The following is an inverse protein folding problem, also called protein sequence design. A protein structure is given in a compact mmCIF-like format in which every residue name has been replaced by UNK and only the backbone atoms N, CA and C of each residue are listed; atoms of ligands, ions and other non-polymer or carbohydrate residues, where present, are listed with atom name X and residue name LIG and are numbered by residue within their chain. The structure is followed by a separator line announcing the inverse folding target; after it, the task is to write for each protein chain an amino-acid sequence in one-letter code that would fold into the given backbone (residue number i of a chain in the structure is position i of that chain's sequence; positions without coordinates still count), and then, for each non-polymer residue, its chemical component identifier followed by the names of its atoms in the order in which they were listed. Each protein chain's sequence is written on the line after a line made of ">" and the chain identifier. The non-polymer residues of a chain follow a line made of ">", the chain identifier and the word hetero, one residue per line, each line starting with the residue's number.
data_IF_389504438717
#
_entry.id   IF_389504438717
#
_cell.length_a   1.000
_cell.length_b   1.000
_cell.length_c   1.000
_cell.angle_alpha   90.00
_cell.angle_beta   90.00
_cell.angle_gamma   90.00
#
_symmetry.space_group_name_H-M   'P 1'
#
loop_
_entity.id
_entity.type
_entity.pdbx_description
1 polymer ?
#
# COMPACT_ATOMS: atom_id res chain seq x y z
N UNK A 1 -8.56 -18.88 -32.57
CA UNK A 1 -7.64 -19.49 -31.57
C UNK A 1 -6.98 -19.12 -30.16
N UNK A 2 -7.82 -19.73 -29.51
CA UNK A 2 -7.30 -19.80 -28.26
C UNK A 2 -5.78 -20.46 -27.85
N UNK A 3 -5.20 -19.99 -28.23
CA UNK A 3 -3.85 -20.12 -27.95
C UNK A 3 -3.63 -20.69 -25.80
N UNK A 4 -2.91 -21.92 -26.29
CA UNK A 4 -3.18 -22.43 -24.25
C UNK A 4 -1.76 -22.17 -24.18
N UNK A 5 -2.05 -20.90 -23.02
CA UNK A 5 -1.29 -19.99 -22.43
C UNK A 5 -0.73 -21.17 -21.00
N UNK A 6 0.75 -20.64 -20.75
CA UNK A 6 1.00 -21.63 -19.67
C UNK A 6 0.66 -21.20 -18.56
N UNK A 7 0.63 -21.12 -17.24
CA UNK A 7 0.37 -20.81 -15.70
C UNK A 7 1.79 -21.27 -15.00
N UNK A 8 2.17 -20.39 -14.53
CA UNK A 8 4.01 -20.83 -13.90
C UNK A 8 3.15 -20.97 -12.38
N UNK A 9 3.75 -22.07 -11.44
CA UNK A 9 3.18 -22.13 -10.25
C UNK A 9 4.71 -20.87 -9.73
N UNK A 10 4.46 -20.33 -8.71
CA UNK A 10 5.51 -18.85 -8.49
C UNK A 10 5.75 -18.86 -6.44
N UNK A 11 7.10 -19.12 -6.75
CA UNK A 11 7.08 -18.40 -5.16
C UNK A 11 7.50 -16.63 -4.83
N UNK A 12 6.80 -16.04 -4.57
CA UNK A 12 7.34 -14.32 -3.93
C UNK A 12 7.35 -14.31 -2.83
N UNK A 13 9.10 -13.80 -2.53
CA UNK A 13 9.11 -13.47 -0.78
C UNK A 13 8.76 -12.20 -0.26
N UNK A 14 8.43 -11.36 -1.39
CA UNK A 14 7.76 -10.25 -1.08
C UNK A 14 6.63 -10.01 -0.61
N UNK A 15 5.96 -11.28 -1.13
CA UNK A 15 4.50 -11.22 -0.95
C UNK A 15 4.11 -12.71 -0.02
N UNK A 16 4.29 -12.22 0.90
CA UNK A 16 3.65 -13.97 1.84
C UNK A 16 2.35 -14.15 1.72
N UNK A 17 1.98 -15.05 0.77
CA UNK A 17 0.36 -15.51 0.58
C UNK A 17 0.16 -16.72 1.27
N UNK A 18 -0.96 -16.77 2.11
CA UNK A 18 -0.90 -18.54 2.65
C UNK A 18 -1.35 -19.64 1.70
N UNK A 19 -1.52 -19.33 0.74
CA UNK A 19 -1.89 -19.96 -0.66
C UNK A 19 -1.16 -20.32 -2.12
N UNK A 20 -1.01 -20.94 -2.93
CA UNK A 20 -0.01 -20.90 -3.86
C UNK A 20 -0.41 -19.97 -4.69
N UNK A 21 0.51 -18.89 -5.13
CA UNK A 21 0.74 -18.70 -6.36
C UNK A 21 0.89 -18.91 -7.90
N UNK A 22 0.28 -18.31 -8.96
CA UNK A 22 0.28 -18.58 -10.06
C UNK A 22 -0.10 -17.12 -10.84
N UNK A 23 0.53 -17.19 -12.18
CA UNK A 23 0.79 -15.93 -12.89
C UNK A 23 0.95 -16.85 -14.21
N UNK A 24 0.42 -15.63 -15.07
CA UNK A 24 0.12 -16.12 -16.74
C UNK A 24 1.69 -15.91 -17.58
N UNK A 25 1.99 -16.90 -17.99
CA UNK A 25 3.64 -17.17 -18.93
C UNK A 25 3.82 -15.71 -19.88
N UNK A 26 2.84 -15.48 -19.85
CA UNK A 26 2.53 -13.72 -20.73
C UNK A 26 3.45 -12.54 -20.25
N UNK A 27 3.12 -12.47 -18.31
CA UNK A 27 3.70 -11.46 -17.89
C UNK A 27 4.82 -11.78 -17.29
N UNK A 28 5.92 -12.96 -17.64
CA UNK A 28 7.15 -13.16 -17.05
C UNK A 28 7.87 -13.30 -17.74
N UNK A 29 9.67 -12.93 -18.26
CA UNK A 29 10.60 -13.07 -18.81
C UNK A 29 11.11 -13.95 -17.98
N UNK A 30 11.63 -15.49 -18.03
CA UNK A 30 12.11 -16.95 -17.65
C UNK A 30 13.84 -16.12 -18.17
N UNK A 31 14.90 -16.44 -16.62
CA UNK A 31 16.23 -16.30 -17.14
C UNK A 31 16.60 -17.48 -16.83
N UNK A 32 17.48 -17.60 -17.63
CA UNK A 32 18.62 -19.07 -17.48
C UNK A 32 19.60 -19.13 -16.13
N UNK A 33 19.57 -18.13 -15.46
CA UNK A 33 20.87 -18.23 -14.48
C UNK A 33 19.50 -17.23 -13.37
N UNK A 34 19.53 -17.45 -12.02
CA UNK A 34 18.96 -16.91 -10.52
C UNK A 34 19.55 -15.48 -10.97
N UNK A 35 18.95 -14.25 -11.10
CA UNK A 35 19.07 -12.93 -10.94
C UNK A 35 19.49 -12.70 -9.51
N UNK A 36 20.34 -11.90 -9.31
CA UNK A 36 20.47 -11.82 -7.45
C UNK A 36 19.44 -11.40 -7.01
N UNK A 37 19.57 -11.48 -5.36
CA UNK A 37 18.34 -10.58 -4.83
C UNK A 37 18.20 -9.14 -5.48
N UNK A 38 16.64 -8.82 -5.47
CA UNK A 38 16.55 -7.30 -5.60
C UNK A 38 16.51 -6.78 -4.60
N UNK A 39 17.71 -5.63 -4.82
CA UNK A 39 17.79 -4.73 -3.98
C UNK A 39 17.28 -3.36 -4.33
N UNK A 40 16.52 -3.07 -3.38
CA UNK A 40 15.68 -1.74 -3.45
C UNK A 40 16.52 -0.71 -2.45
N UNK A 41 17.26 0.30 -2.58
CA UNK A 41 17.72 1.32 -2.31
C UNK A 41 16.44 1.94 -1.63
N UNK A 42 16.72 2.39 -0.36
CA UNK A 42 15.90 3.43 0.12
C UNK A 42 15.79 5.11 -0.82
N UNK A 43 14.62 5.08 -0.96
CA UNK A 43 14.39 6.69 -2.18
C UNK A 43 14.42 7.81 -1.03
N UNK A 44 14.65 8.66 -1.68
CA UNK A 44 15.16 10.16 -0.91
C UNK A 44 13.01 10.21 -1.02
N UNK A 45 13.22 11.26 0.26
CA UNK A 45 12.24 12.04 0.63
C UNK A 45 11.45 12.76 -0.60
N UNK A 46 11.88 13.37 -1.04
CA UNK A 46 11.75 14.04 -2.36
C UNK A 46 10.92 13.41 -3.19
N UNK A 47 11.46 12.14 -3.88
CA UNK A 47 11.28 11.28 -4.78
C UNK A 47 9.78 10.20 -4.34
N UNK A 48 9.72 10.10 -2.86
CA UNK A 48 8.28 9.31 -2.85
C UNK A 48 7.25 10.62 -2.73
N UNK A 49 7.63 11.47 -2.13
CA UNK A 49 6.64 12.96 -2.21
C UNK A 49 6.50 13.32 -3.37
N UNK A 50 6.90 13.12 -4.83
CA UNK A 50 6.61 13.39 -6.14
C UNK A 50 5.41 12.21 -6.76
N UNK A 51 5.80 10.84 -6.22
CA UNK A 51 4.96 9.91 -6.25
C UNK A 51 3.52 10.46 -6.08
N UNK A 52 3.42 10.66 -4.28
CA UNK A 52 2.60 10.52 -3.35
C UNK A 52 1.47 11.85 -4.17
N UNK A 53 2.39 12.94 -4.39
CA UNK A 53 1.60 13.78 -4.75
C UNK A 53 0.82 13.77 -6.08
N UNK A 54 1.40 13.23 -7.29
CA UNK A 54 1.29 12.43 -8.15
C UNK A 54 -0.33 11.47 -8.64
N UNK A 55 -0.47 10.82 -7.56
CA UNK A 55 -1.41 9.74 -7.30
C UNK A 55 -2.68 10.68 -6.84
N UNK A 56 -2.67 11.52 -5.78
CA UNK A 56 -3.88 12.28 -5.38
C UNK A 56 -5.35 12.34 -6.15
N UNK A 57 -6.21 12.03 -5.44
CA UNK A 57 -7.57 11.80 -6.65
C UNK A 57 -7.68 10.15 -7.20
N UNK A 58 -6.39 9.22 -7.60
CA UNK A 58 -6.73 8.53 -7.77
C UNK A 58 -7.19 7.32 -7.29
N UNK A 59 -7.74 6.23 -8.16
CA UNK A 59 -8.70 5.88 -7.48
C UNK A 59 -8.09 4.12 -6.36
N UNK A 60 -9.24 3.45 -5.32
CA UNK A 60 -8.45 2.27 -4.97
C UNK A 60 -8.85 1.67 -5.99
N UNK A 61 -7.56 0.49 -5.77
CA UNK A 61 -7.60 -0.73 -6.43
C UNK A 61 -7.46 -1.82 -5.15
N UNK A 62 -8.32 -2.77 -4.99
CA UNK A 62 -7.83 -3.92 -4.34
C UNK A 62 -6.72 -4.71 -4.59
N UNK A 63 -5.44 -4.80 -3.59
CA UNK A 63 -4.54 -5.54 -4.36
C UNK A 63 -3.28 -4.94 -4.87
N UNK A 64 -3.88 -3.38 -5.57
CA UNK A 64 -2.86 -3.00 -6.71
C UNK A 64 -2.00 -2.15 -5.50
N UNK A 65 -1.09 -2.26 -6.68
CA UNK A 65 0.50 -1.67 -6.14
C UNK A 65 0.90 -0.92 -7.60
N UNK A 66 0.50 -0.39 -8.21
CA UNK A 66 0.83 0.56 -9.94
C UNK A 66 -0.65 1.36 -10.17
N UNK A 67 -0.16 2.46 -9.62
CA UNK A 67 -0.98 3.36 -10.39
C UNK A 67 -1.40 3.39 -12.10
N UNK A 68 -0.48 3.35 -12.42
CA UNK A 68 -0.86 3.55 -13.73
C UNK A 68 -1.75 2.19 -14.78
N UNK A 69 -1.68 1.36 -13.93
CA UNK A 69 -2.37 -0.03 -14.52
C UNK A 69 -1.32 -0.69 -15.30
N UNK A 70 -2.44 -2.29 -15.48
CA UNK A 70 -1.45 -3.21 -16.30
C UNK A 70 -1.89 -3.29 -17.26
N UNK A 71 -1.81 -2.20 -18.63
CA UNK A 71 -2.15 -2.07 -20.07
C UNK A 71 -2.45 -3.28 -21.00
N UNK A 72 -1.13 -4.66 -20.57
CA UNK A 72 -1.01 -5.97 -21.09
C UNK A 72 -2.16 -7.20 -20.62
N UNK A 73 -3.24 -6.69 -19.60
CA UNK A 73 -4.13 -7.44 -19.05
C UNK A 73 -5.37 -7.23 -20.25
N UNK A 74 -5.80 -6.03 -20.84
CA UNK A 74 -6.73 -5.62 -21.71
C UNK A 74 -6.02 -6.26 -23.49
N UNK A 75 -4.73 -6.40 -23.29
CA UNK A 75 -4.52 -6.79 -24.34
C UNK A 75 -4.42 -8.31 -24.49
N UNK A 76 -4.17 -8.71 -23.60
CA UNK A 76 -3.95 -10.46 -23.21
C UNK A 76 -5.59 -11.23 -22.89
N UNK A 77 -6.19 -10.10 -22.35
CA UNK A 77 -7.57 -10.54 -21.82
C UNK A 77 -8.62 -9.79 -22.42
N UNK A 78 -8.74 -9.91 -23.84
CA UNK A 78 -9.92 -8.76 -24.75
C UNK A 78 -11.25 -9.13 -24.08
N UNK A 79 -11.67 -7.74 -23.91
CA UNK A 79 -13.57 -7.95 -23.82
C UNK A 79 -14.34 -8.43 -24.49
N UNK A 80 -15.30 -9.41 -24.19
CA UNK A 80 -16.09 -9.54 -25.76
C UNK A 80 -17.26 -8.64 -26.31
N UNK A 81 -16.98 -7.22 -25.31
CA UNK A 81 -17.86 -6.16 -26.53
C UNK A 81 -16.89 -4.68 -25.80
N UNK A 82 -18.18 -3.83 -26.17
CA UNK A 82 -17.26 -2.72 -25.49
C UNK A 82 -17.61 -2.33 -24.22
N UNK A 83 -16.54 -1.96 -23.43
CA UNK A 83 -16.95 -1.46 -21.91
C UNK A 83 -16.26 0.34 -21.78
N UNK A 84 -17.33 0.54 -20.50
CA UNK A 84 -16.62 1.62 -20.54
C UNK A 84 -15.18 1.94 -19.75
N UNK A 85 -14.89 3.14 -19.39
CA UNK A 85 -13.62 3.79 -19.02
C UNK A 85 -13.21 3.09 -17.78
N UNK A 86 -14.32 3.18 -17.02
CA UNK A 86 -14.06 2.79 -15.30
C UNK A 86 -14.40 1.38 -15.39
N UNK A 87 -14.68 0.71 -16.35
CA UNK A 87 -14.94 -1.26 -16.49
C UNK A 87 -13.40 -1.44 -16.76
N UNK A 88 -12.48 -0.88 -17.87
CA UNK A 88 -11.46 -0.76 -18.40
C UNK A 88 -10.65 -0.47 -17.20
N UNK A 89 -10.54 0.33 -16.48
CA UNK A 89 -9.30 0.74 -15.14
C UNK A 89 -9.56 -0.10 -14.62
N UNK A 90 -10.82 -0.97 -13.60
CA UNK A 90 -11.01 -2.10 -13.13
C UNK A 90 -10.06 -2.87 -13.63
N UNK A 91 -10.02 -3.39 -14.85
CA UNK A 91 -9.68 -5.04 -15.59
C UNK A 91 -8.25 -4.68 -15.34
N UNK A 92 -7.70 -2.94 -16.04
CA UNK A 92 -6.44 -3.07 -15.96
C UNK A 92 -5.24 -2.92 -14.16
N UNK A 93 -6.57 -3.00 -13.18
CA UNK A 93 -6.08 -2.99 -12.08
C UNK A 93 -5.50 -1.33 -11.50
N UNK A 94 -5.82 -0.50 -12.53
CA UNK A 94 -5.38 1.19 -12.13
C UNK A 94 -5.70 1.40 -10.70
N UNK A 95 -4.54 2.03 -10.44
CA UNK A 95 -4.86 2.33 -8.59
C UNK A 95 -4.17 2.09 -7.89
N UNK A 96 -4.09 2.12 -6.43
CA UNK A 96 -3.41 1.43 -5.39
C UNK A 96 -4.45 0.98 -4.22
N UNK A 97 -3.82 -0.03 -2.95
CA UNK A 97 -4.52 0.12 -2.32
C UNK A 97 -3.64 0.49 -1.06
N UNK A 98 -4.13 0.84 0.44
CA UNK A 98 -3.39 1.39 1.28
C UNK A 98 -1.94 0.93 1.52
N UNK A 99 -1.48 -0.13 1.18
CA UNK A 99 -0.76 -0.41 1.65
C UNK A 99 0.20 -0.22 -0.11
N UNK A 100 -0.41 -0.44 -1.22
CA UNK A 100 0.07 -0.35 -2.19
C UNK A 100 0.92 1.03 -2.34
N UNK A 101 -0.07 1.71 -2.06
CA UNK A 101 0.75 3.59 -2.11
C UNK A 101 1.96 4.06 -2.23
N UNK A 102 2.54 3.23 -0.73
CA UNK A 102 3.90 3.49 -0.32
C UNK A 102 4.61 2.72 -1.24
N UNK A 103 4.12 1.39 -1.07
CA UNK A 103 5.17 0.13 -1.46
C UNK A 103 5.66 0.50 -3.32
N UNK A 104 4.56 1.35 -4.18
CA UNK A 104 4.87 2.15 -5.30
C UNK A 104 5.96 3.30 -4.94
N UNK A 105 5.34 4.33 -4.46
CA UNK A 105 6.29 5.23 -3.80
C UNK A 105 7.46 5.45 -3.51
N UNK A 106 8.04 3.85 -2.85
CA UNK A 106 9.33 3.75 -2.59
C UNK A 106 9.63 2.75 -3.34
N UNK A 107 9.09 1.94 -4.74
CA UNK A 107 10.04 0.95 -5.59
C UNK A 107 9.83 -0.17 -5.03
N UNK A 108 9.09 -0.57 -4.06
CA UNK A 108 8.68 -1.89 -3.19
C UNK A 108 9.81 -2.06 -1.99
N UNK A 109 10.19 -0.64 -1.26
CA UNK A 109 10.77 -0.67 -0.35
C UNK A 109 10.62 -0.99 1.18
N UNK A 110 9.14 -0.69 0.94
CA UNK A 110 8.54 -0.91 2.32
C UNK A 110 7.63 -2.71 2.08
N UNK A 111 7.47 -2.85 3.10
CA UNK A 111 6.69 -4.39 2.91
C UNK A 111 5.20 -4.04 2.32
N UNK A 112 4.45 -5.10 1.51
CA UNK A 112 3.33 -4.58 0.60
C UNK A 112 2.06 -4.88 1.70
N UNK A 113 2.13 -5.68 2.83
CA UNK A 113 1.06 -6.17 3.15
C UNK A 113 1.21 -5.25 4.98
N UNK A 114 -0.13 -4.73 5.57
CA UNK A 114 -0.24 -4.00 6.60
C UNK A 114 0.06 -5.14 7.84
N UNK A 115 -0.25 -6.08 7.66
CA UNK A 115 0.23 -7.87 8.34
C UNK A 115 2.05 -7.73 8.91
N UNK A 116 2.99 -6.60 8.33
CA UNK A 116 3.95 -6.88 8.14
C UNK A 116 4.33 -5.42 8.66
N UNK A 117 3.58 -4.22 8.14
CA UNK A 117 3.56 -3.12 8.46
C UNK A 117 3.63 -2.79 9.94
N UNK A 118 2.64 -3.41 10.95
CA UNK A 118 2.71 -3.47 12.21
C UNK A 118 3.91 -3.40 12.85
N UNK A 119 5.02 -4.14 12.37
CA UNK A 119 6.47 -4.39 13.24
C UNK A 119 7.00 -3.23 12.39
N UNK A 120 7.04 -2.96 11.28
CA UNK A 120 7.97 -2.31 10.30
C UNK A 120 8.88 -0.71 11.09
N UNK A 121 9.80 -1.03 11.43
CA UNK A 121 10.24 0.09 11.66
C UNK A 121 10.13 0.57 13.14
N UNK A 122 10.84 1.91 13.88
CA UNK A 122 10.77 1.82 15.29
C UNK A 122 9.23 2.31 15.89
N UNK A 123 8.52 1.73 16.76
CA UNK A 123 7.65 2.54 17.41
C UNK A 123 7.34 4.12 17.88
N UNK A 124 6.46 4.74 17.48
CA UNK A 124 6.24 5.22 18.47
C UNK A 124 5.41 5.62 19.10
N UNK A 125 5.40 5.76 20.65
CA UNK A 125 4.61 5.73 21.76
C UNK A 125 3.61 6.94 21.90
N UNK A 126 2.34 6.09 21.61
CA UNK A 126 1.05 6.79 21.50
C UNK A 126 0.38 6.55 22.53
N UNK A 127 0.40 5.24 23.49
CA UNK A 127 -0.65 4.82 24.29
C UNK A 127 -0.92 6.29 25.48
N UNK A 128 -2.53 5.88 25.59
CA UNK A 128 -3.03 7.25 26.64
C UNK A 128 -2.74 8.44 26.22
N UNK A 129 -2.56 8.47 24.71
CA UNK A 129 -2.50 9.91 24.06
C UNK A 129 -3.50 10.59 23.63
N UNK A 130 -3.94 12.16 23.39
CA UNK A 130 -4.96 12.61 22.94
C UNK A 130 -4.73 12.53 20.96
N UNK A 131 -5.59 12.74 20.32
CA UNK A 131 -5.64 12.64 18.89
C UNK A 131 -4.32 14.12 19.03
N UNK A 132 -4.22 15.02 19.28
CA UNK A 132 -3.54 16.33 19.34
C UNK A 132 -2.07 16.01 19.55
N UNK A 133 -2.08 15.29 20.56
CA UNK A 133 -0.48 14.73 21.50
C UNK A 133 -0.35 13.91 20.24
N UNK A 134 -1.23 12.53 20.01
CA UNK A 134 -0.44 11.90 18.85
C UNK A 134 0.02 12.41 17.37
N UNK A 135 -0.54 13.50 16.82
CA UNK A 135 -0.37 14.09 16.03
C UNK A 135 1.46 14.95 16.04
N UNK A 136 1.54 15.75 17.16
CA UNK A 136 2.57 16.46 17.75
C UNK A 136 3.60 14.86 17.89
N UNK A 137 3.55 14.41 18.15
CA UNK A 137 4.91 12.73 18.21
C UNK A 137 4.87 12.78 16.49
N UNK A 138 4.16 12.81 16.03
CA UNK A 138 4.59 12.44 14.62
C UNK A 138 5.33 13.01 13.61
N UNK A 139 6.24 12.13 12.41
CA UNK A 139 7.25 12.80 11.46
C UNK A 139 6.47 12.24 9.94
N UNK A 140 6.68 13.34 9.27
CA UNK A 140 6.19 12.88 7.85
C UNK A 140 6.74 11.23 7.05
N UNK A 141 6.03 11.01 6.61
CA UNK A 141 6.34 9.66 6.60
C UNK A 141 5.63 8.26 7.79
N UNK A 142 5.98 8.88 8.96
CA UNK A 142 5.55 7.75 9.63
C UNK A 142 4.00 7.17 9.14
N UNK A 143 3.94 5.63 9.34
CA UNK A 143 2.73 4.94 9.36
C UNK A 143 2.02 5.01 10.38
N UNK A 144 0.19 5.11 10.16
CA UNK A 144 -0.31 5.12 11.27
C UNK A 144 -1.18 3.58 11.13
N UNK A 145 -1.03 2.43 11.21
CA UNK A 145 -1.06 0.83 10.94
C UNK A 145 -1.99 0.52 12.18
N UNK A 146 -2.63 -0.66 11.42
CA UNK A 146 -3.07 -1.64 11.97
C UNK A 146 -3.55 -3.22 11.19
N UNK A 147 -3.73 -4.28 11.11
CA UNK A 147 -4.37 -5.34 10.56
C UNK A 147 -5.52 -4.84 9.35
N UNK A 148 -5.19 -4.31 8.44
CA UNK A 148 -5.93 -3.97 6.85
C UNK A 148 -6.40 -2.57 6.45
N UNK A 149 -5.47 -1.61 7.47
CA UNK A 149 -5.12 -0.60 6.81
C UNK A 149 -4.17 0.01 6.67
N UNK A 150 -3.62 1.11 6.64
CA UNK A 150 -2.25 1.98 7.14
C UNK A 150 -2.82 3.29 5.97
N UNK A 151 -2.80 4.35 6.90
CA UNK A 151 -2.29 5.35 7.15
C UNK A 151 -1.51 6.29 6.88
N UNK A 152 -0.49 7.29 6.04
CA UNK A 152 0.96 7.83 6.29
C UNK A 152 0.60 9.66 6.72
N UNK A 153 1.56 9.95 7.74
CA UNK A 153 1.87 11.03 7.87
C UNK A 153 2.75 11.58 6.38
N UNK A 154 1.47 12.87 5.73
CA UNK A 154 1.44 13.58 5.05
C UNK A 154 2.68 14.67 5.51
N UNK A 155 2.41 15.45 6.28
CA UNK A 155 3.67 16.49 7.00
C UNK A 155 2.81 16.63 8.42
N UNK A 156 3.32 17.86 9.04
CA UNK A 156 2.66 18.02 10.15
C UNK A 156 1.62 18.21 10.50
N UNK A 157 0.53 18.31 9.80
CA UNK A 157 -0.81 18.84 10.13
C UNK A 157 -1.56 17.84 8.84
N UNK A 158 -1.31 16.79 7.86
CA UNK A 158 -1.94 16.55 6.80
C UNK A 158 -1.52 14.98 6.81
N UNK A 159 -2.65 13.90 6.93
CA UNK A 159 -2.50 12.53 6.38
C UNK A 159 -2.77 12.12 4.81
N UNK A 160 -2.13 11.20 4.42
CA UNK A 160 -2.52 10.84 2.68
C UNK A 160 -2.92 9.13 2.62
N UNK A 161 -3.54 9.01 2.63
CA UNK A 161 -3.78 7.44 2.25
C UNK A 161 -4.85 6.81 1.13
N UNK A 162 -4.84 5.58 0.68
CA UNK A 162 -5.46 5.11 -0.29
C UNK A 162 -6.68 4.60 -0.11
N UNK A 163 -7.68 4.79 -0.07
CA UNK A 163 -9.08 4.37 1.01
C UNK A 163 -10.43 3.65 0.64
N UNK A 164 -11.04 2.27 0.09
CA UNK A 164 -11.55 2.30 -0.98
C UNK A 164 -13.00 2.71 -0.54
N UNK A 165 -13.53 3.12 1.27
CA UNK A 165 -14.69 4.00 1.78
C UNK A 165 -14.61 5.44 1.23
N UNK A 166 -13.66 6.00 0.76
CA UNK A 166 -13.18 7.18 0.45
C UNK A 166 -13.24 7.80 -0.88
N UNK A 167 -13.25 6.63 -2.04
CA UNK A 167 -13.12 6.28 -3.08
C UNK A 167 -11.38 6.45 -3.47
N UNK A 168 -10.39 6.55 -2.96
CA UNK A 168 -9.31 6.76 -3.59
C UNK A 168 -8.05 6.71 -2.69
N UNK A 169 -7.47 7.64 -3.60
CA UNK A 169 -5.80 8.34 -2.65
C UNK A 169 -6.66 9.69 -2.31
N UNK A 170 -6.19 10.37 -0.98
CA UNK A 170 -6.91 11.84 -0.70
C UNK A 170 -5.78 12.06 0.26
N UNK A 171 -5.65 13.31 0.58
CA UNK A 171 -4.93 13.96 1.84
C UNK A 171 -6.44 14.44 3.04
N UNK A 172 -6.16 13.95 4.11
CA UNK A 172 -7.04 14.90 5.24
C UNK A 172 -6.37 15.18 6.37
N UNK A 173 -6.92 16.01 6.91
CA UNK A 173 -6.40 16.92 8.43
C UNK A 173 -6.01 15.74 9.32
N UNK A 174 -4.72 15.62 9.81
CA UNK A 174 -4.11 14.86 10.37
C UNK A 174 -4.41 14.40 12.12
N UNK A 175 -5.10 15.58 12.57
CA UNK A 175 -6.04 15.47 13.70
C UNK A 175 -7.25 15.19 13.69
N UNK A 176 -7.76 15.33 12.98
CA UNK A 176 -9.63 14.90 12.59
C UNK A 176 -9.03 13.28 12.17
N UNK A 177 -7.90 13.00 11.05
CA UNK A 177 -7.99 11.77 10.97
C UNK A 177 -7.94 10.81 11.80
N UNK A 178 -6.69 11.16 13.19
CA UNK A 178 -6.58 10.36 14.44
C UNK A 178 -7.97 10.50 15.24
N UNK A 179 -8.59 11.42 15.28
CA UNK A 179 -10.17 11.76 15.94
C UNK A 179 -11.29 10.42 15.43
N UNK A 180 -11.08 10.38 14.27
CA UNK A 180 -12.11 9.44 13.68
C UNK A 180 -11.48 8.07 13.93
N UNK A 181 -10.10 8.33 13.50
CA UNK A 181 -9.63 6.90 13.81
C UNK A 181 -9.87 6.12 15.18
N UNK A 182 -9.53 6.90 16.59
CA UNK A 182 -9.66 7.26 17.93
C UNK A 182 -11.32 6.48 18.67
N UNK A 183 -12.35 6.94 17.36
CA UNK A 183 -13.40 6.87 18.08
C UNK A 183 -13.80 5.16 17.91
N UNK A 184 -13.23 4.73 17.03
CA UNK A 184 -13.41 2.79 17.06
C UNK A 184 -11.98 2.30 16.81
N UNK A 185 -10.58 2.69 17.43
CA UNK A 185 -9.44 2.03 17.69
C UNK A 185 -8.69 3.05 18.76
N UNK A 186 -8.09 1.61 19.58
CA UNK A 186 -7.46 2.27 21.02
C UNK A 186 -5.81 2.87 20.51
N UNK A 187 -5.46 3.36 20.73
CA UNK A 187 -3.83 3.85 20.05
C UNK A 187 -2.95 2.70 21.48
N UNK A 188 -2.00 2.06 20.96
CA UNK A 188 -1.07 1.03 21.48
C UNK A 188 0.09 1.74 21.16
N UNK A 189 1.14 1.09 21.67
CA UNK A 189 2.73 1.25 21.85
C UNK A 189 3.13 0.11 21.29
N UNK A 190 2.09 -1.61 21.38
CA UNK A 190 2.91 -2.55 21.10
C UNK A 190 1.75 -3.07 20.18
N UNK A 191 1.59 -3.64 18.59
CA UNK A 191 0.63 -4.48 18.38
C UNK A 191 0.28 -5.42 18.50
N UNK A 192 0.83 -6.20 19.36
CA UNK A 192 0.81 -7.54 19.99
C UNK A 192 0.02 -7.92 21.09
N UNK A 193 -0.86 -6.34 21.56
CA UNK A 193 -1.53 -6.19 22.34
C UNK A 193 -2.93 -6.59 22.72
N UNK A 194 -3.36 -7.48 23.51
CA UNK A 194 -4.23 -8.28 23.56
C UNK A 194 -5.69 -7.53 23.04
N UNK A 195 -5.79 -5.98 22.72
CA UNK A 195 -6.68 -5.35 22.40
C UNK A 195 -7.02 -5.49 20.74
N UNK A 196 -8.54 -6.02 20.55
CA UNK A 196 -9.14 -6.49 19.20
C UNK A 196 -9.10 -5.25 18.53
N UNK A 197 -9.09 -3.73 18.69
CA UNK A 197 -9.66 -2.62 17.73
C UNK A 197 -8.41 -1.32 18.50
N UNK A 198 -7.05 -2.13 17.68
CA UNK A 198 -6.19 -1.04 17.89
C UNK A 198 -5.65 -0.84 16.84
N UNK A 199 -4.78 -0.03 16.81
CA UNK A 199 -3.77 0.68 15.90
C UNK A 199 -2.11 1.18 16.47
N UNK A 200 -1.10 1.72 15.68
CA UNK A 200 -0.11 1.42 16.29
C UNK A 200 0.64 2.67 14.97
N UNK A 201 1.66 3.67 15.58
CA UNK A 201 2.79 4.70 14.95
C UNK A 201 3.95 3.66 14.58
N UNK A 202 4.37 3.57 13.13
CA UNK A 202 5.27 3.04 12.84
C UNK A 202 6.41 4.01 12.28
N UNK A 203 7.79 4.48 12.60
CA UNK A 203 8.49 5.30 11.90
C UNK A 203 9.85 4.09 11.49
N UNK A 204 9.48 4.26 10.04
CA UNK A 204 10.26 3.85 9.18
C UNK A 204 11.26 4.14 8.48
N UNK A 205 11.10 5.52 7.93
CA UNK A 205 11.83 6.48 7.52
C UNK A 205 12.73 7.35 8.11
N UNK A 206 14.14 6.98 8.47
CA UNK A 206 15.05 8.00 8.69
C UNK A 206 16.21 8.57 7.54
N UNK A 207 16.57 9.32 7.70
CA UNK A 207 17.63 10.13 6.95
C UNK A 207 18.61 10.24 7.47
#
# INVERSE_FOLDING_TARGET
>A
DHGIYKIYKVECKEYEYGSELFIDSRFVELKKSRPGERFVALPKKEDIYKVLDKVVGNRYCWGGNYNDGIKKLIEFYQPKGDITDGVKNEWMLTGCDCSGLMYEATGGFTPRNTSKLVDYGSPVEIEGLSAEEIAAKCKPLDMIVWNGHVIYVYDEKTSIQSSLSKGGVLKLDLVETLSDLMSTRTPVNDYNSSQDSRFVIRRWYTE
#
